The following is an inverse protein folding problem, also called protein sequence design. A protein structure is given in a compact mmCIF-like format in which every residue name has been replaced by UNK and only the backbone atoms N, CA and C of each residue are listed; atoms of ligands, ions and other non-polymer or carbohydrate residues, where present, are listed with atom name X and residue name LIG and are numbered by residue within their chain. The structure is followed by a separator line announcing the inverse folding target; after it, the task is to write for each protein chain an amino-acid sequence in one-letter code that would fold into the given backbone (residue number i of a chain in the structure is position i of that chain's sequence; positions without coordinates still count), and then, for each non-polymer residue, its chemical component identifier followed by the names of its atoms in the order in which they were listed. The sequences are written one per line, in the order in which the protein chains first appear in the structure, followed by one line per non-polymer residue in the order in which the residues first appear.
data_IF_863026352518
#
_entry.id   IF_863026352518
#
_cell.length_a   1.000
_cell.length_b   1.000
_cell.length_c   1.000
_cell.angle_alpha   90.00
_cell.angle_beta   90.00
_cell.angle_gamma   90.00
#
_symmetry.space_group_name_H-M   'P 1'
#
loop_
_entity.id
_entity.type
_entity.pdbx_description
1 polymer ?
#
# COMPACT_ATOMS: atom_id res chain seq x y z
N UNK A 1 -13.74 23.75 -1.13
CA UNK A 1 -12.59 22.47 -0.51
C UNK A 1 -13.64 21.26 -0.44
N UNK A 2 -12.84 20.12 -1.18
CA UNK A 2 -13.28 18.64 -0.91
C UNK A 2 -12.78 17.72 -0.45
N UNK A 3 -12.49 17.18 0.72
CA UNK A 3 -11.80 16.31 1.61
C UNK A 3 -12.64 15.15 1.37
N UNK A 4 -11.49 14.03 1.61
CA UNK A 4 -12.22 12.51 1.81
C UNK A 4 -11.45 12.40 2.78
N UNK A 5 -12.62 11.74 3.97
CA UNK A 5 -11.78 10.86 5.20
C UNK A 5 -12.02 9.69 4.82
N UNK A 6 -10.84 8.82 4.67
CA UNK A 6 -10.38 7.57 4.86
C UNK A 6 -10.04 6.98 6.07
N UNK A 7 -11.22 6.20 6.12
CA UNK A 7 -11.44 5.22 7.60
C UNK A 7 -12.00 4.25 7.33
N UNK A 8 -11.53 3.26 7.57
CA UNK A 8 -11.50 1.39 7.43
C UNK A 8 -11.28 0.15 7.93
N UNK A 9 -11.56 -0.28 8.14
CA UNK A 9 -11.06 -1.92 8.47
C UNK A 9 -11.76 -2.88 7.30
N UNK A 10 -10.53 -3.24 6.68
CA UNK A 10 -10.77 -4.41 5.41
C UNK A 10 -10.70 -5.85 6.30
N UNK A 11 -11.06 -6.70 6.25
CA UNK A 11 -10.74 -8.54 6.32
C UNK A 11 -10.17 -8.94 4.49
N UNK A 12 -8.92 -9.18 4.75
CA UNK A 12 -8.41 -9.74 3.59
C UNK A 12 -7.90 -11.70 3.81
N UNK A 13 -7.56 -12.44 2.75
CA UNK A 13 -7.24 -13.59 3.36
C UNK A 13 -6.03 -13.99 4.08
N UNK A 14 -6.09 -14.33 4.87
CA UNK A 14 -5.30 -14.53 6.36
C UNK A 14 -4.48 -13.51 6.90
N UNK A 15 -5.47 -12.19 6.71
CA UNK A 15 -4.92 -10.37 7.50
C UNK A 15 -5.76 -9.74 7.44
N UNK A 16 -5.81 -8.58 8.13
CA UNK A 16 -6.58 -7.61 8.05
C UNK A 16 -5.94 -6.35 8.08
N UNK A 17 -6.29 -5.29 7.23
CA UNK A 17 -6.20 -3.89 6.67
C UNK A 17 -6.84 -3.06 7.26
N UNK A 18 -6.22 -2.01 7.98
CA UNK A 18 -6.62 -1.05 8.35
C UNK A 18 -5.84 0.35 7.35
N UNK A 19 -7.12 1.35 7.23
CA UNK A 19 -6.74 2.93 6.70
C UNK A 19 -7.32 3.73 7.12
N UNK A 20 -6.46 4.91 7.19
CA UNK A 20 -6.95 6.29 7.50
C UNK A 20 -6.03 7.02 7.62
N UNK A 21 -6.54 8.20 6.76
CA UNK A 21 -6.22 9.63 6.27
C UNK A 21 -7.27 10.06 5.80
N UNK A 22 -6.54 11.18 4.76
CA UNK A 22 -7.62 12.53 4.17
C UNK A 22 -6.56 12.40 3.17
N UNK A 23 -7.63 12.49 1.73
CA UNK A 23 -7.54 12.81 0.55
C UNK A 23 -8.23 13.73 0.26
N UNK A 24 -7.79 15.32 -0.46
CA UNK A 24 -8.23 16.51 -0.74
C UNK A 24 -8.23 16.81 -2.61
N UNK A 25 -8.87 17.32 -2.69
CA UNK A 25 -9.42 18.21 -4.24
C UNK A 25 -8.24 18.70 -4.13
N UNK A 26 -7.12 19.38 -5.32
CA UNK A 26 -6.17 20.13 -5.00
C UNK A 26 -6.54 20.71 -6.49
N UNK A 27 -6.20 21.53 -7.11
CA UNK A 27 -6.99 22.18 -8.30
C UNK A 27 -5.37 22.65 -8.87
N UNK A 28 -3.99 22.83 -7.82
CA UNK A 28 -2.55 23.20 -8.47
C UNK A 28 -1.72 21.66 -8.06
N UNK A 29 -2.44 20.55 -8.03
CA UNK A 29 -1.94 19.51 -8.31
C UNK A 29 -2.34 18.52 -9.43
N UNK A 30 -1.01 18.15 -10.21
CA UNK A 30 -0.97 17.10 -11.28
C UNK A 30 -2.07 16.22 -11.75
N UNK A 31 -2.14 15.08 -10.50
CA UNK A 31 -3.38 14.45 -10.35
C UNK A 31 -4.91 15.20 -9.95
N UNK A 32 -5.12 16.41 -9.73
CA UNK A 32 -5.85 17.21 -8.73
C UNK A 32 -6.61 16.96 -7.39
N UNK A 33 -5.60 15.85 -7.08
CA UNK A 33 -5.96 15.37 -5.29
C UNK A 33 -4.25 15.29 -4.94
N UNK A 34 -4.15 15.94 -3.88
CA UNK A 34 -3.26 15.55 -2.92
C UNK A 34 -3.67 14.80 -1.00
N UNK A 35 -2.88 14.53 -0.37
CA UNK A 35 -2.97 14.05 0.93
C UNK A 35 -1.98 13.14 0.71
N UNK A 36 -2.78 12.16 1.77
CA UNK A 36 -1.82 11.08 2.19
C UNK A 36 -2.94 10.09 3.11
N UNK A 37 -2.63 8.63 3.55
CA UNK A 37 -2.96 8.32 4.20
C UNK A 37 -2.09 6.65 5.05
N UNK A 38 -2.41 6.09 5.99
CA UNK A 38 -1.78 5.45 6.92
C UNK A 38 -2.32 3.53 5.96
N UNK A 39 -1.71 3.07 6.22
CA UNK A 39 -2.09 1.62 6.08
C UNK A 39 -1.48 0.79 6.48
N UNK A 40 -2.04 0.12 7.39
CA UNK A 40 -1.84 -1.33 8.34
C UNK A 40 -2.64 -2.29 7.92
N UNK A 41 -1.43 -3.02 7.75
CA UNK A 41 -1.92 -5.05 7.76
C UNK A 41 -1.45 -5.86 8.69
N UNK A 42 -1.95 -6.25 9.19
CA UNK A 42 -1.93 -7.35 10.51
C UNK A 42 -1.75 -8.58 9.97
N UNK A 43 -0.91 -9.06 10.25
CA UNK A 43 -0.75 -10.83 9.43
C UNK A 43 -0.11 -10.97 7.84
N UNK A 44 0.70 -9.93 7.82
CA UNK A 44 1.08 -9.47 6.89
C UNK A 44 1.89 -10.68 5.96
N UNK A 45 2.34 -11.51 7.22
CA UNK A 45 3.45 -12.66 6.68
C UNK A 45 2.68 -14.14 6.38
N UNK A 46 1.18 -14.16 7.06
CA UNK A 46 0.20 -14.76 6.23
C UNK A 46 -0.63 -14.27 4.86
N UNK A 47 -0.34 -13.37 4.68
CA UNK A 47 -0.83 -12.63 3.16
C UNK A 47 -0.12 -13.04 2.24
N UNK A 48 1.14 -12.95 2.66
CA UNK A 48 2.21 -13.02 1.83
C UNK A 48 2.34 -14.36 1.26
N UNK A 49 2.39 -15.43 2.43
CA UNK A 49 2.40 -17.10 2.34
C UNK A 49 1.04 -17.17 1.19
N UNK A 50 0.13 -16.54 1.67
CA UNK A 50 -1.00 -17.07 0.95
C UNK A 50 -1.13 -16.77 -0.58
N UNK A 51 -0.71 -15.79 -0.74
CA UNK A 51 0.08 -15.02 -1.96
C UNK A 51 0.53 -16.14 -2.75
N UNK A 52 1.67 -16.88 -1.95
CA UNK A 52 2.83 -17.25 -2.62
C UNK A 52 2.32 -19.04 -2.87
N UNK A 53 1.50 -19.58 -1.94
CA UNK A 53 1.02 -20.44 -2.47
C UNK A 53 -0.33 -20.96 -2.71
N UNK A 54 -0.85 -19.83 -3.49
CA UNK A 54 -2.21 -19.66 -4.14
C UNK A 54 -1.91 -19.57 -5.43
N UNK A 55 -2.11 -20.55 -6.71
CA UNK A 55 -1.85 -20.33 -7.72
C UNK A 55 -2.27 -18.91 -8.34
N UNK A 56 -4.45 -18.84 -8.05
CA UNK A 56 -4.63 -17.93 -8.69
C UNK A 56 -3.99 -16.44 -8.18
N UNK A 57 -3.10 -16.32 -7.25
CA UNK A 57 -2.75 -15.26 -7.18
C UNK A 57 -1.00 -14.62 -7.34
N UNK A 58 -0.59 -15.46 -8.58
CA UNK A 58 0.50 -15.29 -8.89
C UNK A 58 0.94 -13.67 -9.85
N UNK A 59 -0.08 -13.79 -10.02
CA UNK A 59 0.07 -11.85 -11.00
C UNK A 59 0.31 -10.56 -9.36
N UNK A 60 0.26 -11.29 -8.34
CA UNK A 60 0.06 -9.86 -7.49
C UNK A 60 1.24 -10.52 -6.86
N UNK A 61 2.33 -11.79 -7.12
CA UNK A 61 3.40 -11.97 -6.28
C UNK A 61 4.45 -10.38 -6.49
N UNK A 62 5.04 -9.82 -7.41
CA UNK A 62 5.89 -8.35 -7.27
C UNK A 62 5.10 -7.92 -6.77
N UNK A 63 4.02 -7.39 -6.39
CA UNK A 63 3.48 -6.49 -5.68
C UNK A 63 3.71 -6.57 -4.26
N UNK A 64 3.44 -8.21 -3.81
CA UNK A 64 3.59 -8.48 -2.71
C UNK A 64 4.84 -8.60 -2.28
N UNK A 65 6.24 -8.55 -3.31
CA UNK A 65 7.58 -8.62 -2.83
C UNK A 65 7.53 -7.14 -2.74
N UNK A 66 7.47 -6.24 -3.75
CA UNK A 66 7.57 -4.40 -3.50
C UNK A 66 7.02 -4.20 -1.92
N UNK A 67 5.95 -4.44 -1.83
CA UNK A 67 5.10 -4.15 -0.39
C UNK A 67 6.13 -4.67 0.66
N UNK A 68 6.67 -5.91 0.55
CA UNK A 68 7.56 -6.21 1.65
C UNK A 68 8.78 -5.50 1.83
N UNK A 69 9.32 -5.11 0.69
CA UNK A 69 10.49 -4.57 0.10
C UNK A 69 10.14 -3.35 1.17
N UNK A 70 8.90 -2.67 0.71
CA UNK A 70 9.16 -1.00 0.94
C UNK A 70 9.11 -0.59 2.63
N UNK A 71 7.81 -1.71 2.94
CA UNK A 71 7.02 -1.63 4.17
C UNK A 71 7.73 -1.40 5.62
N UNK A 72 7.17 -1.00 6.75
CA UNK A 72 7.97 -1.15 8.01
C UNK A 72 7.09 -2.36 8.29
N UNK A 73 7.95 -3.28 8.64
CA UNK A 73 7.65 -4.45 8.69
C UNK A 73 8.15 -4.77 10.48
N UNK A 74 6.65 -5.12 11.14
CA UNK A 74 7.24 -5.51 12.48
C UNK A 74 6.39 -6.76 13.37
N UNK A 75 7.22 -6.98 13.91
CA UNK A 75 6.66 -8.68 14.64
C UNK A 75 5.65 -8.15 15.69
N UNK A 76 4.54 -8.58 15.66
CA UNK A 76 3.59 -7.93 16.90
C UNK A 76 2.95 -9.13 17.94
N UNK A 77 3.30 -10.14 17.83
CA UNK A 77 3.01 -11.11 18.28
C UNK A 77 2.06 -11.96 17.76
N UNK A 78 0.96 -11.76 18.88
CA UNK A 78 -0.22 -12.46 18.13
C UNK A 78 -0.56 -11.64 16.86
N UNK A 79 -0.71 -10.53 16.47
CA UNK A 79 -0.72 -10.20 15.34
C UNK A 79 -0.24 -10.72 14.03
N UNK A 80 1.22 -11.53 14.38
CA UNK A 80 1.82 -11.74 13.53
C UNK A 80 2.58 -10.47 13.10
N UNK A 81 2.96 -10.35 11.96
CA UNK A 81 3.86 -9.08 11.02
C UNK A 81 2.81 -8.37 10.79
N UNK A 82 2.97 -7.10 11.38
CA UNK A 82 2.36 -5.72 10.96
C UNK A 82 2.97 -4.88 10.20
N UNK A 83 2.71 -4.76 8.71
CA UNK A 83 3.25 -4.08 7.97
C UNK A 83 3.14 -2.48 7.94
N UNK A 84 3.53 -1.83 7.91
CA UNK A 84 2.61 -0.58 8.04
C UNK A 84 3.39 0.25 6.72
N UNK A 85 2.39 1.06 6.32
CA UNK A 85 2.95 1.99 4.69
C UNK A 85 2.45 3.80 5.00
N UNK A 86 2.76 4.60 4.12
CA UNK A 86 2.03 6.21 4.51
C UNK A 86 2.35 6.05 3.45
N UNK A 87 1.10 6.40 2.66
CA UNK A 87 0.94 6.43 1.42
C UNK A 87 0.45 8.16 1.24
N UNK A 88 1.40 8.63 0.45
CA UNK A 88 1.18 9.88 0.27
C UNK A 88 1.43 10.33 -1.59
N UNK A 89 0.29 11.27 -2.36
CA UNK A 89 -0.04 11.54 -3.10
C UNK A 89 0.54 13.50 -3.09
N UNK A 90 1.89 13.62 -3.96
CA UNK A 90 2.24 14.33 -4.21
C UNK A 90 2.33 15.36 -5.32
N UNK A 91 1.79 17.11 -5.07
CA UNK A 91 0.93 17.69 -6.25
C UNK A 91 1.83 17.59 -7.44
N UNK A 92 3.33 16.75 -7.61
CA UNK A 92 3.67 16.81 -8.93
C UNK A 92 3.64 15.53 -9.19
N UNK A 93 2.28 14.96 -8.81
CA UNK A 93 2.10 13.48 -9.23
C UNK A 93 2.71 12.22 -9.48
N UNK A 94 3.72 12.54 -7.81
CA UNK A 94 4.26 11.28 -7.47
C UNK A 94 3.78 10.26 -6.50
N UNK A 95 3.66 9.17 -6.24
CA UNK A 95 3.13 8.48 -5.17
C UNK A 95 4.29 8.20 -4.26
N UNK A 96 4.53 8.81 -2.66
CA UNK A 96 5.51 8.25 -1.91
C UNK A 96 4.71 6.83 -0.62
N UNK A 97 5.79 5.96 -0.85
CA UNK A 97 5.52 4.90 0.00
C UNK A 97 6.19 4.93 1.17
N UNK A 98 5.99 5.45 2.23
CA UNK A 98 6.78 5.16 2.93
C UNK A 98 7.89 6.25 2.53
N UNK A 99 7.62 7.02 1.80
CA UNK A 99 9.05 8.22 1.60
C UNK A 99 9.80 7.86 0.70
N UNK A 100 9.51 6.48 -0.33
CA UNK A 100 10.00 6.49 -1.50
C UNK A 100 9.00 6.62 -2.31
N UNK A 101 9.51 7.48 -3.63
CA UNK A 101 8.62 7.53 -4.68
C UNK A 101 8.71 5.94 -5.49
N UNK A 102 7.07 5.03 -5.63
CA UNK A 102 6.60 4.53 -6.44
C UNK A 102 6.12 4.95 -8.12
N UNK A 103 6.67 4.29 -8.91
CA UNK A 103 5.90 4.83 -10.25
C UNK A 103 4.79 3.88 -10.79
N UNK A 104 4.20 4.40 -11.39
CA UNK A 104 2.90 3.39 -11.66
C UNK A 104 3.80 2.23 -12.51
N UNK A 105 4.65 2.64 -13.05
CA UNK A 105 4.76 1.32 -14.21
C UNK A 105 5.64 0.29 -13.06
N UNK A 106 6.08 0.39 -11.86
CA UNK A 106 6.66 -0.82 -10.97
C UNK A 106 5.52 -1.01 -10.64
N UNK A 107 4.18 -0.89 -9.92
CA UNK A 107 3.21 -1.34 -9.68
C UNK A 107 2.49 -1.87 -10.66
N UNK A 108 2.60 -2.15 -12.21
CA UNK A 108 1.72 -2.45 -13.20
C UNK A 108 2.73 -3.27 -13.84
N UNK A 109 3.53 -2.93 -14.32
CA UNK A 109 4.85 -4.05 -14.85
C UNK A 109 5.99 -4.16 -14.10
N UNK A 110 5.79 -4.58 -12.81
CA UNK A 110 6.89 -4.90 -12.11
C UNK A 110 7.98 -6.35 -12.42
N UNK A 111 8.94 -5.89 -12.36
CA UNK A 111 9.61 -6.68 -13.42
C UNK A 111 10.35 -6.67 -14.38
N UNK A 112 10.01 -5.81 -15.41
CA UNK A 112 9.96 -5.66 -16.15
C UNK A 112 11.33 -4.70 -16.42
N UNK A 113 12.43 -5.36 -17.77
CA UNK A 113 13.52 -4.39 -17.79
C UNK A 113 13.40 -3.25 -18.27
N UNK A 114 13.55 -1.94 -17.47
CA UNK A 114 13.70 -0.50 -18.45
C UNK A 114 14.21 -0.07 -18.94
#
# INVERSE_FOLDING_TARGET
HLSLNLDGTFDLPQAMMKINGVLSADPKSVTLISGGFDVEVEGFDKLVEFVEKNPLMVDFQPLIQELSRIGSLKNEGEKGVVATYRIEMARDGNILVNGESITQQALIEPGIPG
#
